data_IF_756324827835
#
_entry.id   IF_756324827835
#
_cell.length_a   1.000
_cell.length_b   1.000
_cell.length_c   1.000
_cell.angle_alpha   90.00
_cell.angle_beta   90.00
_cell.angle_gamma   90.00
#
_symmetry.space_group_name_H-M   'P 1'
#
loop_
_entity.id
_entity.type
_entity.pdbx_description
1 polymer ?
#
# COMPACT_ATOMS: atom_id res chain seq x y z
N UNK A 1 17.24 2.89 7.83
CA UNK A 1 16.59 3.23 6.80
C UNK A 1 17.25 4.38 6.46
N UNK A 2 17.05 4.26 4.87
CA UNK A 2 17.65 5.57 3.97
C UNK A 2 16.85 6.82 4.01
N UNK A 3 17.01 7.56 4.73
CA UNK A 3 17.06 9.05 5.04
C UNK A 3 16.96 9.78 3.51
N UNK A 4 16.04 10.20 2.59
CA UNK A 4 16.85 11.26 1.81
C UNK A 4 16.69 12.82 2.07
N UNK A 5 18.51 13.14 2.30
CA UNK A 5 18.50 14.25 3.10
C UNK A 5 18.70 15.69 1.91
N UNK A 6 18.06 16.53 1.77
CA UNK A 6 18.25 17.61 0.72
C UNK A 6 19.58 18.41 1.32
N UNK A 7 20.51 18.82 0.49
CA UNK A 7 21.77 19.45 0.88
C UNK A 7 21.29 20.65 1.25
N UNK A 8 22.15 21.36 2.48
CA UNK A 8 21.83 22.68 2.70
C UNK A 8 22.09 23.60 1.36
N UNK A 9 21.95 25.13 1.33
CA UNK A 9 22.05 26.09 0.01
C UNK A 9 22.33 27.12 0.69
N UNK A 10 24.18 27.41 0.38
CA UNK A 10 24.19 28.53 0.54
C UNK A 10 24.88 29.41 -0.39
N UNK A 11 24.78 30.72 -0.63
CA UNK A 11 24.89 31.55 -1.74
C UNK A 11 25.75 33.07 -0.71
N UNK A 12 27.07 33.38 -1.29
CA UNK A 12 28.04 34.88 -0.69
C UNK A 12 28.10 35.37 -1.98
N UNK A 13 27.65 36.13 -1.88
CA UNK A 13 27.91 37.33 -2.96
C UNK A 13 27.69 38.74 -2.02
N UNK A 14 28.64 39.56 -2.62
CA UNK A 14 28.78 40.95 -1.79
C UNK A 14 27.98 41.40 -0.71
N UNK A 15 29.20 40.58 -0.11
CA UNK A 15 28.61 40.86 1.60
C UNK A 15 27.32 40.74 2.04
N UNK A 16 26.53 39.35 1.30
CA UNK A 16 25.24 39.20 1.34
C UNK A 16 25.42 37.26 1.77
N UNK A 17 25.16 36.93 2.74
CA UNK A 17 24.48 35.38 2.89
C UNK A 17 23.49 35.27 3.11
N UNK A 18 23.48 34.13 2.09
CA UNK A 18 22.11 33.58 2.48
C UNK A 18 22.39 31.87 2.61
N UNK A 19 21.49 31.39 4.14
CA UNK A 19 21.28 30.04 4.12
C UNK A 19 20.13 29.31 4.25
N UNK A 20 20.21 28.29 3.58
CA UNK A 20 18.73 27.79 3.69
C UNK A 20 18.78 26.17 4.19
N UNK A 21 18.32 26.12 5.38
CA UNK A 21 18.51 25.21 6.16
C UNK A 21 17.15 23.93 5.60
N UNK A 22 17.58 22.72 5.31
CA UNK A 22 16.60 22.00 4.15
C UNK A 22 16.01 20.80 5.65
N UNK A 23 16.65 20.95 6.78
CA UNK A 23 15.88 19.68 7.75
C UNK A 23 14.38 20.32 7.61
N UNK A 24 14.31 21.13 7.99
CA UNK A 24 12.72 21.02 7.97
C UNK A 24 11.77 20.16 6.70
N UNK A 25 12.28 20.87 5.44
CA UNK A 25 12.15 20.22 4.32
C UNK A 25 12.14 18.62 4.62
N UNK A 26 12.79 18.18 4.72
CA UNK A 26 13.47 16.66 4.96
C UNK A 26 12.36 15.84 5.88
N UNK A 27 12.18 16.46 7.26
CA UNK A 27 10.91 15.97 8.02
C UNK A 27 9.35 16.45 7.72
N UNK A 28 9.49 17.34 6.88
CA UNK A 28 7.87 17.32 6.28
C UNK A 28 7.61 16.50 5.18
N UNK A 29 8.46 16.26 4.42
CA UNK A 29 8.32 15.01 3.13
C UNK A 29 8.49 13.97 4.37
N UNK A 30 9.04 13.35 5.22
CA UNK A 30 8.77 12.06 5.88
C UNK A 30 7.74 12.09 6.71
N UNK A 31 7.04 12.95 7.07
CA UNK A 31 5.56 13.59 7.74
C UNK A 31 4.70 12.91 6.32
N UNK A 32 4.62 13.79 5.24
CA UNK A 32 3.67 13.61 4.13
C UNK A 32 4.05 12.10 3.52
N UNK A 33 5.00 11.17 3.23
CA UNK A 33 5.02 9.74 3.20
C UNK A 33 4.65 8.70 3.78
N UNK A 34 4.89 9.30 5.15
CA UNK A 34 3.92 7.95 6.04
C UNK A 34 2.09 8.52 6.41
N UNK A 35 2.16 9.74 6.31
CA UNK A 35 0.78 9.99 6.18
C UNK A 35 -0.08 9.27 5.09
N UNK A 36 0.62 9.37 3.56
CA UNK A 36 0.13 9.17 2.02
C UNK A 36 0.33 7.27 2.62
N UNK A 37 1.39 6.69 2.86
CA UNK A 37 1.19 5.32 2.98
C UNK A 37 0.31 4.90 3.81
N UNK A 38 0.33 5.47 4.85
CA UNK A 38 -0.94 5.16 5.73
C UNK A 38 -2.65 5.13 5.40
N UNK A 39 -2.48 6.14 4.96
CA UNK A 39 -3.94 6.50 4.10
C UNK A 39 -4.39 5.29 3.03
N UNK A 40 -3.33 4.97 2.26
CA UNK A 40 -3.31 4.29 1.08
C UNK A 40 -3.81 2.91 1.36
N UNK A 41 -3.05 2.21 2.59
CA UNK A 41 -3.42 1.06 2.99
C UNK A 41 -4.97 0.94 4.40
N UNK A 42 -5.32 1.71 4.56
CA UNK A 42 -6.33 2.27 5.27
C UNK A 42 -7.77 2.25 4.16
N UNK A 43 -7.29 3.04 3.31
CA UNK A 43 -8.30 2.88 2.14
C UNK A 43 -8.41 1.67 1.49
N UNK A 44 -7.50 0.75 1.16
CA UNK A 44 -7.86 -0.55 0.35
C UNK A 44 -8.47 -1.51 1.50
N UNK A 45 -8.73 -1.83 2.37
CA UNK A 45 -9.15 -2.36 3.82
C UNK A 45 -10.40 -2.87 3.47
N UNK A 46 -12.07 -1.95 2.90
CA UNK A 46 -12.90 -2.33 2.65
C UNK A 46 -12.94 -2.87 1.35
N UNK A 47 -11.98 -3.14 0.29
CA UNK A 47 -12.11 -3.91 -0.95
C UNK A 47 -11.24 -4.79 -0.68
N UNK A 48 -10.57 -5.58 0.17
CA UNK A 48 -9.71 -6.49 0.43
C UNK A 48 -11.08 -7.29 0.75
N UNK A 49 -10.21 -8.69 0.27
CA UNK A 49 -10.97 -10.14 0.79
C UNK A 49 -10.81 -10.48 2.79
N UNK A 50 -12.29 -10.36 3.05
CA UNK A 50 -12.02 -10.93 4.48
C UNK A 50 -12.68 -12.29 5.11
N UNK A 51 -12.24 -13.10 4.75
CA UNK A 51 -12.73 -14.82 5.00
C UNK A 51 -12.85 -14.30 6.46
N UNK A 52 -11.22 -14.90 7.74
CA UNK A 52 -11.09 -15.01 8.93
C UNK A 52 -10.39 -13.23 9.13
N UNK A 53 -9.69 -12.37 8.24
CA UNK A 53 -9.45 -11.67 8.51
C UNK A 53 -7.91 -11.50 8.98
N UNK A 54 -7.54 -12.67 8.94
CA UNK A 54 -5.67 -12.80 8.86
C UNK A 54 -5.01 -12.31 7.61
N UNK A 55 -5.49 -12.39 6.25
CA UNK A 55 -5.08 -11.34 5.19
C UNK A 55 -4.86 -10.46 5.18
N UNK A 56 -6.06 -9.46 5.91
CA UNK A 56 -5.88 -8.01 6.17
C UNK A 56 -5.17 -7.43 7.06
N UNK A 57 -4.91 -8.61 8.38
CA UNK A 57 -4.04 -8.08 9.54
C UNK A 57 -2.74 -7.99 9.19
N UNK A 58 -2.23 -9.17 8.44
CA UNK A 58 -0.37 -9.25 8.06
C UNK A 58 -0.07 -8.28 6.81
N UNK A 59 -0.95 -8.18 6.10
CA UNK A 59 -1.22 -7.18 5.15
C UNK A 59 -1.29 -5.73 5.55
N UNK A 60 -1.90 -5.39 6.53
CA UNK A 60 -1.47 -3.61 7.61
C UNK A 60 -0.15 -3.83 8.33
N UNK A 61 -0.16 -5.35 8.85
CA UNK A 61 1.21 -5.32 9.80
C UNK A 61 2.48 -5.19 9.17
N UNK A 62 2.35 -6.09 7.90
CA UNK A 62 3.54 -5.73 6.95
C UNK A 62 3.78 -4.18 6.09
N UNK A 63 2.57 -3.64 5.60
CA UNK A 63 2.44 -1.96 5.28
C UNK A 63 3.25 -1.25 6.64
N UNK A 64 2.28 -1.58 7.46
CA UNK A 64 2.88 -0.50 8.79
C UNK A 64 4.10 -0.94 9.33
N UNK A 65 4.90 -1.85 8.90
CA UNK A 65 6.42 -2.36 9.23
C UNK A 65 7.37 -1.62 8.29
N UNK A 66 6.87 -0.87 7.03
CA UNK A 66 7.87 0.43 5.88
C UNK A 66 7.05 1.53 5.53
N UNK A 67 6.29 1.53 6.41
CA UNK A 67 5.29 2.66 6.62
C UNK A 67 6.08 4.26 6.36
N UNK A 68 5.92 5.38 5.46
CA UNK A 68 7.01 5.97 5.42
C UNK A 68 8.32 6.28 4.29
N UNK A 69 8.48 4.76 4.15
CA UNK A 69 9.47 4.47 2.65
C UNK A 69 8.57 4.39 1.22
N UNK A 70 7.57 4.96 1.30
CA UNK A 70 7.05 4.80 0.09
C UNK A 70 6.67 3.69 -0.22
N UNK A 71 6.58 2.33 0.10
CA UNK A 71 5.99 0.95 -0.05
C UNK A 71 4.98 0.72 0.64
N UNK A 72 3.72 1.02 0.15
CA UNK A 72 2.59 -0.07 0.29
C UNK A 72 2.60 -1.64 -0.07
N UNK A 73 2.10 -2.59 0.76
CA UNK A 73 1.96 -3.82 0.39
C UNK A 73 0.26 -3.88 -0.07
N UNK A 74 -0.04 -4.46 -0.90
CA UNK A 74 -1.75 -4.87 -1.39
C UNK A 74 -2.02 -5.76 -1.07
N UNK A 75 -1.42 -6.92 -0.27
CA UNK A 75 -1.66 -8.09 -0.35
C UNK A 75 -0.39 -9.07 0.17
N UNK A 76 -0.82 -9.43 1.77
CA UNK A 76 0.43 -10.60 1.94
C UNK A 76 0.44 -11.91 2.00
N UNK A 77 1.57 -12.74 1.75
CA UNK A 77 1.23 -14.28 1.65
C UNK A 77 0.88 -14.78 0.76
N UNK A 78 1.12 -16.34 -0.13
CA UNK A 78 0.79 -17.08 -1.12
C UNK A 78 -0.46 -16.75 -1.68
N UNK A 79 -1.42 -16.06 -1.23
CA UNK A 79 -2.89 -16.03 -1.52
C UNK A 79 -2.85 -14.16 -1.82
N UNK A 80 -2.16 -13.47 -1.60
CA UNK A 80 -1.93 -12.17 -2.37
C UNK A 80 -2.14 -11.93 -3.37
N UNK A 81 -1.37 -12.41 -4.50
CA UNK A 81 -1.49 -12.08 -5.81
C UNK A 81 -3.16 -12.93 -6.09
N UNK A 82 -3.02 -14.18 -6.21
CA UNK A 82 -4.55 -14.44 -6.74
C UNK A 82 -5.61 -13.83 -6.51
N UNK A 83 -5.59 -13.49 -5.13
CA UNK A 83 -7.00 -12.31 -4.57
C UNK A 83 -6.57 -11.35 -5.00
N UNK A 84 -5.48 -10.70 -5.65
CA UNK A 84 -5.55 -9.36 -6.19
C UNK A 84 -5.82 -9.21 -7.67
N UNK A 85 -5.34 -10.45 -7.83
CA UNK A 85 -5.71 -10.58 -9.72
C UNK A 85 -7.27 -11.08 -10.13
N UNK A 86 -7.93 -11.33 -8.96
CA UNK A 86 -9.01 -11.90 -9.04
C UNK A 86 -9.66 -13.37 -10.16
N UNK A 87 -8.81 -14.09 -9.99
CA UNK A 87 -8.64 -15.37 -10.94
C UNK A 87 -8.88 -16.40 -10.01
N UNK A 88 -9.24 -17.89 -10.39
CA UNK A 88 -9.37 -18.59 -9.65
C UNK A 88 -7.68 -18.90 -10.15
N UNK A 89 -6.91 -19.60 -9.15
CA UNK A 89 -6.05 -20.46 -9.01
C UNK A 89 -6.13 -22.14 -8.48
N UNK A 90 -5.97 -23.17 -8.85
CA UNK A 90 -6.46 -24.47 -8.58
C UNK A 90 -5.02 -25.51 -8.76
N UNK A 91 -5.02 -26.48 -8.21
CA UNK A 91 -4.02 -27.56 -8.09
C UNK A 91 -4.33 -28.04 -9.63
N UNK A 92 -3.23 -28.48 -10.29
CA UNK A 92 -3.11 -28.73 -11.86
C UNK A 92 -3.70 -30.09 -11.97
N UNK A 93 -3.53 -30.77 -10.83
CA UNK A 93 -4.14 -32.61 -10.68
C UNK A 93 -5.29 -32.61 -10.08
N UNK A 94 -5.84 -32.25 -9.22
CA UNK A 94 -6.73 -32.31 -8.41
C UNK A 94 -7.93 -30.50 -8.77
N UNK A 95 -7.64 -29.99 -9.37
CA UNK A 95 -8.77 -28.83 -9.96
C UNK A 95 -9.18 -28.11 -8.50
N UNK A 96 -8.54 -28.40 -7.48
CA UNK A 96 -8.98 -27.43 -6.18
C UNK A 96 -8.15 -26.24 -5.86
N UNK A 97 -8.83 -25.48 -5.70
CA UNK A 97 -8.45 -24.23 -4.61
C UNK A 97 -7.50 -24.24 -3.79
N UNK A 98 -7.41 -25.32 -3.43
CA UNK A 98 -6.30 -26.00 -1.96
C UNK A 98 -5.18 -26.68 -2.53
N UNK A 99 -4.02 -26.16 -2.98
CA UNK A 99 -2.72 -26.77 -3.56
C UNK A 99 -2.18 -28.02 -2.73
N UNK A 100 -1.82 -28.94 -3.52
CA UNK A 100 -1.37 -30.09 -2.55
C UNK A 100 0.08 -29.46 -1.57
N UNK A 101 1.20 -29.96 -0.49
CA UNK A 101 1.84 -29.87 -0.50
C UNK A 101 3.19 -29.71 -1.20
N UNK A 102 3.98 -28.66 -1.74
CA UNK A 102 4.85 -28.49 -2.93
C UNK A 102 4.42 -28.00 -4.19
N UNK A 103 2.59 -28.12 -4.70
CA UNK A 103 2.71 -27.94 -5.24
C UNK A 103 2.17 -26.63 -6.25
N UNK A 104 2.64 -26.14 -7.22
CA UNK A 104 2.43 -24.78 -7.71
C UNK A 104 0.97 -24.84 -8.31
N UNK A 105 -0.19 -24.00 -7.77
CA UNK A 105 -0.96 -23.66 -8.67
C UNK A 105 -0.97 -23.11 -10.13
N UNK A 106 -1.71 -23.30 -10.84
CA UNK A 106 -2.10 -22.84 -11.91
C UNK A 106 -3.19 -21.90 -12.18
N UNK A 107 -2.82 -20.66 -13.11
CA UNK A 107 -4.12 -19.63 -13.40
C UNK A 107 -5.03 -20.43 -14.19
N UNK A 108 -6.83 -19.56 -13.82
CA UNK A 108 -7.65 -20.31 -14.73
C UNK A 108 -8.15 -19.02 -15.40
N UNK A 109 -9.00 -19.70 -16.43
CA UNK A 109 -9.69 -18.24 -16.82
C UNK A 109 -10.89 -17.54 -16.32
N UNK A 110 -10.97 -18.53 -15.03
CA UNK A 110 -12.58 -18.32 -13.83
C UNK A 110 -12.25 -16.98 -13.34
N UNK A 111 -13.23 -16.38 -13.17
CA UNK A 111 -13.15 -15.16 -12.32
C UNK A 111 -13.39 -15.77 -10.56
N UNK A 112 -12.84 -15.33 -9.82
CA UNK A 112 -12.86 -15.52 -8.43
C UNK A 112 -14.48 -14.84 -7.86
N UNK A 113 -15.08 -15.61 -7.12
CA UNK A 113 -16.18 -14.95 -6.18
C UNK A 113 -15.87 -14.65 -5.14
N UNK A 114 -15.70 -13.27 -4.47
CA UNK A 114 -15.36 -12.68 -3.78
C UNK A 114 -16.32 -13.16 -2.55
N UNK A 115 -16.27 -13.40 -0.81
CA UNK A 115 -17.14 -12.88 -0.18
C UNK A 115 -17.52 -11.82 0.42
N UNK A 116 -18.87 -11.21 0.22
CA UNK A 116 -18.81 -9.62 0.56
C UNK A 116 -19.85 -9.28 1.85
N UNK A 117 -19.79 -10.94 2.38
CA UNK A 117 -20.00 -10.30 3.99
C UNK A 117 -19.45 -9.58 4.46
N UNK A 118 -18.48 -9.40 4.92
CA UNK A 118 -17.87 -8.66 5.93
C UNK A 118 -17.27 -7.52 5.24
N UNK A 119 -17.12 -7.47 3.63
CA UNK A 119 -16.57 -6.33 3.37
C UNK A 119 -17.35 -6.59 1.58
N UNK A 120 -18.35 -5.90 1.66
CA UNK A 120 -19.45 -5.64 0.36
C UNK A 120 -18.86 -5.01 -0.85
N UNK A 121 -18.21 -4.46 -0.72
CA UNK A 121 -16.99 -3.70 -1.55
C UNK A 121 -16.13 -4.60 -2.14
N UNK A 122 -15.69 -6.24 -2.11
CA UNK A 122 -14.81 -6.65 -2.09
C UNK A 122 -14.62 -6.76 -3.64
N UNK A 123 -12.94 -6.38 -4.08
CA UNK A 123 -13.03 -6.75 -5.22
C UNK A 123 -11.59 -6.77 -6.23
N UNK A 124 -11.23 -7.34 -6.88
CA UNK A 124 -9.90 -7.78 -7.61
C UNK A 124 -9.45 -6.08 -7.70
N UNK A 125 -8.01 -5.98 -7.62
CA UNK A 125 -7.02 -4.50 -7.80
C UNK A 125 -7.57 -3.58 -6.81
N UNK A 126 -7.81 -3.84 -6.04
CA UNK A 126 -8.57 -3.11 -4.49
C UNK A 126 -7.62 -1.88 -4.68
N UNK A 127 -6.89 -2.03 -4.59
CA UNK A 127 -5.61 -0.73 -4.97
C UNK A 127 -6.04 0.65 -5.25
N UNK A 128 -6.66 0.01 -7.43
CA UNK A 128 -7.42 0.91 -7.98
C UNK A 128 -8.57 1.30 -7.64
N UNK A 129 -9.58 0.38 -7.15
CA UNK A 129 -10.87 0.99 -6.04
C UNK A 129 -10.51 1.86 -5.06
N UNK A 130 -9.34 1.75 -4.15
CA UNK A 130 -9.20 2.54 -2.88
C UNK A 130 -8.92 4.04 -3.65
N UNK A 131 -8.22 4.00 -4.89
CA UNK A 131 -7.67 5.31 -5.91
C UNK A 131 -8.36 6.03 -6.00
N UNK A 132 -9.34 5.43 -7.12
CA UNK A 132 -10.49 6.25 -7.59
C UNK A 132 -11.77 6.57 -6.54
N UNK A 133 -11.53 6.02 -5.54
CA UNK A 133 -12.37 6.54 -4.14
C UNK A 133 -11.78 7.32 -3.55
N UNK A 134 -10.59 7.15 -3.14
CA UNK A 134 -9.89 8.34 -2.31
C UNK A 134 -8.71 8.85 -2.41
N UNK A 135 -8.58 9.24 -3.07
CA UNK A 135 -7.11 9.57 -4.34
C UNK A 135 -7.15 11.41 -3.34
N UNK A 136 -8.39 11.78 -3.54
CA UNK A 136 -8.45 13.21 -2.68
C UNK A 136 -8.07 13.56 -1.21
N UNK A 137 -8.60 12.62 -0.59
CA UNK A 137 -8.77 12.18 0.58
C UNK A 137 -6.81 12.01 1.02
N UNK A 138 -6.39 11.18 0.36
CA UNK A 138 -4.94 10.90 0.28
C UNK A 138 -3.89 11.83 0.17
N UNK A 139 -4.28 13.16 -0.65
CA UNK A 139 -3.85 14.38 -1.24
C UNK A 139 -3.93 15.00 0.20
N UNK A 140 -4.98 15.36 0.68
CA UNK A 140 -4.99 15.95 1.85
C UNK A 140 -4.66 15.42 3.34
N UNK A 141 -4.56 14.00 3.60
CA UNK A 141 -3.45 13.42 4.60
C UNK A 141 -2.22 14.12 4.41
N UNK A 142 -1.47 13.59 2.87
CA UNK A 142 -0.52 14.72 2.48
C UNK A 142 0.19 15.35 3.01
N UNK A 143 -0.82 16.59 2.50
CA UNK A 143 -1.23 18.75 3.04
C UNK A 143 -1.17 18.46 3.94
N UNK A 144 -1.64 17.80 5.00
CA UNK A 144 -1.84 18.17 5.98
C UNK A 144 -0.44 17.83 7.16
N UNK A 145 -0.13 16.87 6.94
CA UNK A 145 1.26 16.55 7.19
C UNK A 145 2.48 17.72 6.94
N UNK A 146 2.49 17.75 5.48
CA UNK A 146 3.87 18.74 5.32
C UNK A 146 3.35 20.31 6.30
N UNK A 147 2.18 20.65 6.43
CA UNK A 147 1.86 21.83 6.91
C UNK A 147 2.28 21.43 8.69
N UNK A 148 2.51 20.61 9.16
CA UNK A 148 2.78 20.15 10.62
C UNK A 148 1.34 20.12 11.46
#
# INVERSE_FOLDING_TARGET
>A
MARKHFKDFSVEKMNVKIKLDMSGLDEAIQRAQYALDGAIMHSMIPFMPKVSGNFIERTVAKSASVQGTGIVYAGVGPEGRFLYEGKVMVDPVTGSTYARPGAKKIVTERELNYNKLANPDVQKEWFLAAKRKDMKEWEDAMNRAIKG
#
